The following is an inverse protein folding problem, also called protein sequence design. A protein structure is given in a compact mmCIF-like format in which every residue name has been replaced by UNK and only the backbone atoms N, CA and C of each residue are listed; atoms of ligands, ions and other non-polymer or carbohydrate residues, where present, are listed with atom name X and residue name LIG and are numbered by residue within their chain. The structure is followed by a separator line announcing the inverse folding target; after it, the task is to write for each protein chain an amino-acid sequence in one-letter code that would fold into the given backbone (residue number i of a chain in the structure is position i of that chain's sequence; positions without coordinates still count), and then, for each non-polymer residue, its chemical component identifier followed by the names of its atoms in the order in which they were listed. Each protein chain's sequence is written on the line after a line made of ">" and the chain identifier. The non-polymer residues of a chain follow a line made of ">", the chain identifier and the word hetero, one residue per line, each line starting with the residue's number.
data_IF_134458342134
#
_entry.id   IF_134458342134
#
_cell.length_a   1.000
_cell.length_b   1.000
_cell.length_c   1.000
_cell.angle_alpha   90.00
_cell.angle_beta   90.00
_cell.angle_gamma   90.00
#
_symmetry.space_group_name_H-M   'P 1'
#
loop_
_entity.id
_entity.type
_entity.pdbx_description
1 polymer ?
#
# COMPACT_ATOMS: atom_id res chain seq x y z
N UNK A 1 -40.69 -10.44 -7.68
CA UNK A 1 -39.09 -10.88 -7.92
C UNK A 1 -38.14 -9.85 -7.47
N UNK A 2 -37.63 -9.44 -5.94
CA UNK A 2 -36.95 -8.71 -6.17
C UNK A 2 -35.14 -8.96 -6.62
N UNK A 3 -34.89 -8.52 -7.72
CA UNK A 3 -33.23 -8.85 -7.76
C UNK A 3 -32.47 -8.24 -7.07
N UNK A 4 -32.01 -9.13 -5.93
CA UNK A 4 -31.08 -8.53 -5.29
C UNK A 4 -29.18 -8.74 -6.59
N UNK A 5 -29.74 -7.94 -7.12
CA UNK A 5 -27.97 -7.22 -7.96
C UNK A 5 -26.73 -7.07 -7.17
N UNK A 6 -26.15 -8.42 -7.04
CA UNK A 6 -24.74 -7.65 -6.43
C UNK A 6 -24.20 -6.28 -6.29
N UNK A 7 -24.12 -5.84 -5.44
CA UNK A 7 -23.20 -4.40 -5.78
C UNK A 7 -22.44 -3.94 -6.47
N UNK A 8 -22.30 -3.40 -7.45
CA UNK A 8 -21.33 -3.51 -8.16
C UNK A 8 -20.41 -3.12 -8.20
N UNK A 9 -18.91 -3.61 -7.92
CA UNK A 9 -17.60 -2.88 -7.70
C UNK A 9 -16.96 -1.94 -9.04
N UNK A 10 -16.38 -0.80 -8.65
CA UNK A 10 -15.95 -0.23 -9.36
C UNK A 10 -14.36 0.61 -9.10
N UNK A 11 -13.60 1.01 -10.11
CA UNK A 11 -12.43 1.39 -10.08
C UNK A 11 -12.67 2.97 -10.04
N UNK A 12 -11.97 3.65 -9.26
CA UNK A 12 -12.30 5.09 -8.79
C UNK A 12 -10.95 5.43 -8.24
N UNK A 13 -10.28 6.49 -8.98
CA UNK A 13 -8.77 7.22 -8.19
C UNK A 13 -7.73 6.15 -7.77
N UNK A 14 -7.74 5.43 -8.75
CA UNK A 14 -6.63 4.44 -8.27
C UNK A 14 -6.69 3.06 -7.32
N UNK A 15 -8.21 3.23 -6.88
CA UNK A 15 -8.70 2.00 -5.94
C UNK A 15 -9.90 1.25 -6.54
N UNK A 16 -9.99 0.03 -5.93
CA UNK A 16 -11.29 -0.50 -6.61
C UNK A 16 -12.03 -0.62 -5.30
N UNK A 17 -13.33 -0.12 -5.59
CA UNK A 17 -14.27 0.25 -4.99
C UNK A 17 -15.47 -1.27 -4.42
N UNK A 18 -15.53 -1.61 -3.01
CA UNK A 18 -16.14 -2.78 -3.19
C UNK A 18 -17.05 -2.40 -2.23
N UNK A 19 -18.17 -2.80 -1.96
CA UNK A 19 -19.25 -2.64 -1.10
C UNK A 19 -18.84 -4.43 0.10
N UNK A 20 -19.22 -4.22 1.39
CA UNK A 20 -19.48 -4.69 2.22
C UNK A 20 -19.59 -4.40 3.82
N UNK A 21 -19.18 -5.04 4.28
CA UNK A 21 -19.62 -5.00 5.80
C UNK A 21 -18.15 -4.41 6.97
N UNK A 22 -18.46 -3.74 7.49
CA UNK A 22 -17.45 -3.61 8.31
C UNK A 22 -17.06 -4.65 9.40
N UNK A 23 -15.69 -5.17 9.56
CA UNK A 23 -15.78 -6.49 10.31
C UNK A 23 -15.76 -5.86 12.36
N UNK A 24 -15.08 -4.60 12.53
CA UNK A 24 -15.82 -4.15 13.67
C UNK A 24 -16.84 -3.95 14.18
N UNK A 25 -17.78 -3.48 13.20
CA UNK A 25 -19.41 -3.38 13.52
C UNK A 25 -20.08 -3.69 12.81
N UNK A 26 -19.99 -4.75 12.10
CA UNK A 26 -21.33 -5.53 11.11
C UNK A 26 -21.71 -4.02 10.36
N UNK A 27 -21.72 -2.86 10.57
CA UNK A 27 -22.53 -2.11 9.44
C UNK A 27 -21.81 -1.98 8.44
N UNK A 28 -22.61 -1.37 7.09
CA UNK A 28 -22.59 -1.51 5.89
C UNK A 28 -21.47 -0.36 5.48
N UNK A 29 -20.16 -1.00 4.60
CA UNK A 29 -19.02 0.05 4.23
C UNK A 29 -18.51 0.02 3.20
N UNK A 30 -17.82 1.05 2.60
CA UNK A 30 -16.95 0.49 1.38
C UNK A 30 -15.91 0.38 1.54
N UNK A 31 -15.40 -0.97 0.87
CA UNK A 31 -13.93 -1.24 1.19
C UNK A 31 -13.35 -0.63 -0.04
N UNK A 32 -12.06 0.19 0.25
CA UNK A 32 -11.03 0.24 -1.16
C UNK A 32 -9.75 -0.08 -1.03
N UNK A 33 -9.79 -0.88 -2.01
CA UNK A 33 -8.08 -1.62 -2.45
C UNK A 33 -7.42 -1.13 -3.66
N UNK A 34 -6.53 -0.92 -3.73
CA UNK A 34 -5.25 -0.61 -4.53
C UNK A 34 -5.49 -1.53 -5.50
N UNK A 35 -5.65 -0.81 -7.04
CA UNK A 35 -6.10 -1.45 -8.08
C UNK A 35 -4.70 -2.97 -8.55
N UNK A 36 -4.92 -3.68 -8.91
CA UNK A 36 -3.86 -5.07 -8.57
C UNK A 36 -2.93 -4.25 -9.93
N UNK A 37 -3.18 -4.15 -11.01
CA UNK A 37 -2.54 -4.20 -12.06
C UNK A 37 -1.89 -2.69 -12.06
N UNK A 38 -2.18 -1.61 -11.45
CA UNK A 38 -1.52 -0.46 -11.19
C UNK A 38 -0.66 -0.73 -9.89
N UNK A 39 -0.58 -1.59 -9.04
CA UNK A 39 0.27 -1.85 -8.10
C UNK A 39 1.57 -2.83 -8.83
N UNK A 40 1.38 -3.33 -9.78
CA UNK A 40 2.25 -4.56 -10.62
C UNK A 40 2.81 -3.22 -11.67
N UNK A 41 2.04 -2.41 -12.03
CA UNK A 41 2.78 -1.56 -13.12
C UNK A 41 4.26 -1.06 -12.19
N UNK A 42 3.88 -0.13 -11.55
CA UNK A 42 4.92 0.29 -10.21
C UNK A 42 5.54 -0.60 -9.72
N UNK A 43 5.42 -1.70 -9.30
CA UNK A 43 6.31 -2.66 -9.13
C UNK A 43 7.18 -3.35 -10.11
N UNK A 44 7.05 -3.26 -11.31
CA UNK A 44 8.09 -3.49 -12.90
C UNK A 44 8.76 -1.98 -12.99
N UNK A 45 8.17 -0.98 -12.73
CA UNK A 45 9.09 0.11 -12.76
C UNK A 45 10.25 0.52 -12.02
N UNK A 46 9.67 -0.04 -10.60
CA UNK A 46 10.94 -0.34 -9.65
C UNK A 46 11.58 -1.08 -9.84
N UNK A 47 11.55 -2.52 -10.29
CA UNK A 47 12.39 -3.07 -10.58
C UNK A 47 13.22 -3.04 -11.90
N UNK A 48 13.18 -2.74 -12.66
CA UNK A 48 14.05 -1.85 -13.92
C UNK A 48 15.02 -0.53 -13.51
N UNK A 49 13.70 0.10 -12.54
CA UNK A 49 15.28 0.87 -11.72
C UNK A 49 16.28 0.64 -10.72
N UNK A 50 15.81 -0.24 -10.12
CA UNK A 50 16.58 -1.45 -9.21
C UNK A 50 17.93 -1.85 -10.17
N UNK A 51 17.52 -2.47 -11.38
CA UNK A 51 18.41 -2.99 -12.22
C UNK A 51 19.72 -2.35 -12.98
N UNK A 52 18.94 -0.74 -13.32
CA UNK A 52 19.78 0.62 -13.53
C UNK A 52 20.71 0.65 -12.19
N UNK A 53 20.36 0.66 -11.15
CA UNK A 53 20.80 0.87 -10.43
C UNK A 53 21.64 -0.29 -9.14
N UNK A 54 21.78 -1.47 -10.44
CA UNK A 54 22.46 -2.63 -9.59
C UNK A 54 23.86 -2.44 -9.03
N UNK A 55 24.44 -1.75 -9.58
CA UNK A 55 26.21 -1.37 -8.77
C UNK A 55 26.17 0.01 -8.12
N UNK A 56 25.04 0.50 -7.71
CA UNK A 56 24.82 1.58 -6.81
C UNK A 56 25.40 1.04 -5.43
N UNK A 57 25.75 1.75 -4.29
CA UNK A 57 25.97 1.61 -3.00
C UNK A 57 24.59 1.47 -2.55
N UNK A 58 24.50 0.24 -1.50
CA UNK A 58 23.16 0.24 -0.56
C UNK A 58 22.42 1.36 0.20
N UNK A 59 23.62 2.03 0.83
CA UNK A 59 22.80 3.29 0.96
C UNK A 59 21.87 4.36 0.14
N UNK A 60 22.87 4.46 -0.83
CA UNK A 60 22.01 5.26 -1.48
C UNK A 60 20.57 3.91 -2.07
N UNK A 61 20.58 3.42 -2.91
CA UNK A 61 19.59 2.76 -3.37
C UNK A 61 18.34 2.77 -2.13
N UNK A 62 19.12 2.37 -1.09
CA UNK A 62 17.86 2.63 0.26
C UNK A 62 17.39 3.87 0.49
N UNK A 63 18.20 5.09 0.41
CA UNK A 63 17.41 6.05 0.35
C UNK A 63 16.62 6.23 -0.68
N UNK A 64 17.12 6.43 -2.06
CA UNK A 64 16.17 6.09 -3.29
C UNK A 64 14.81 5.15 -3.20
N UNK A 65 15.09 3.94 -2.25
CA UNK A 65 13.62 3.29 -2.32
C UNK A 65 12.35 3.99 -1.27
N UNK A 66 13.57 4.32 -0.14
CA UNK A 66 12.43 4.82 0.90
C UNK A 66 11.59 6.44 0.29
N UNK A 67 12.47 7.19 -0.75
CA UNK A 67 11.37 8.44 -1.35
C UNK A 67 10.18 7.42 -2.20
N UNK A 68 10.85 6.47 -2.77
CA UNK A 68 9.48 6.07 -3.69
C UNK A 68 8.45 5.36 -2.69
N UNK A 69 8.81 4.64 -1.90
CA UNK A 69 7.85 3.70 -0.94
C UNK A 69 7.07 4.59 -0.15
N UNK A 70 7.45 5.88 0.43
CA UNK A 70 6.61 6.92 1.17
C UNK A 70 6.15 7.70 -0.06
N UNK A 71 6.57 8.16 -0.89
CA UNK A 71 5.44 8.63 -1.97
C UNK A 71 4.28 8.09 -2.48
N UNK A 72 4.24 6.18 -2.22
CA UNK A 72 3.72 5.40 -2.66
C UNK A 72 2.80 5.50 -1.27
N UNK A 73 2.71 5.25 -0.80
CA UNK A 73 2.26 5.09 0.97
C UNK A 73 1.39 6.48 0.83
N UNK A 74 2.12 7.57 1.01
CA UNK A 74 1.04 8.75 0.86
C UNK A 74 -0.09 8.49 0.07
N UNK A 75 -0.13 8.20 -1.28
CA UNK A 75 -1.27 8.24 -2.03
C UNK A 75 -2.33 7.33 -1.37
N UNK A 76 -1.72 5.98 -0.89
CA UNK A 76 -2.29 4.35 -1.07
C UNK A 76 -2.70 3.99 0.36
N UNK A 77 -2.20 5.01 1.37
CA UNK A 77 -2.81 4.55 2.83
C UNK A 77 -3.69 4.83 3.21
N UNK A 78 -4.68 4.65 2.62
CA UNK A 78 -5.74 4.60 3.20
C UNK A 78 -6.33 3.01 3.80
N UNK A 79 -7.77 3.93 5.16
CA UNK A 79 -8.61 2.98 5.94
C UNK A 79 -8.55 1.30 4.83
N UNK A 80 -8.42 0.81 5.58
CA UNK A 80 -8.59 -1.18 4.80
C UNK A 80 -7.76 -0.99 3.82
N UNK A 81 -6.89 -0.27 3.53
CA UNK A 81 -5.77 -1.12 2.47
C UNK A 81 -4.24 -1.25 3.04
N UNK A 82 -4.29 -1.40 4.26
CA UNK A 82 -3.22 -2.02 4.94
C UNK A 82 -2.61 -2.93 4.51
N UNK A 83 -3.53 -4.19 3.90
CA UNK A 83 -2.91 -5.56 3.03
C UNK A 83 -2.33 -5.33 2.00
N UNK A 84 -2.73 -4.38 1.07
CA UNK A 84 -1.98 -4.01 -0.28
C UNK A 84 -0.65 -3.28 0.04
N UNK A 85 -0.85 -2.55 0.90
CA UNK A 85 0.60 -2.07 1.22
C UNK A 85 1.36 -2.78 2.00
N UNK A 86 1.31 -3.57 3.00
CA UNK A 86 1.94 -4.86 3.08
C UNK A 86 2.88 -5.57 2.10
N UNK A 87 1.76 -5.84 1.01
CA UNK A 87 1.87 -6.81 0.13
C UNK A 87 3.80 -6.16 -1.00
N UNK A 88 2.92 -4.61 -1.33
CA UNK A 88 3.91 -4.26 -1.73
C UNK A 88 5.14 -3.85 -1.20
N UNK A 89 4.82 -3.49 0.27
CA UNK A 89 6.28 -2.97 0.53
C UNK A 89 7.41 -4.35 0.42
N UNK A 90 6.60 -5.99 0.64
CA UNK A 90 7.10 -6.80 0.40
C UNK A 90 7.90 -7.33 -0.60
N UNK A 91 6.94 -6.62 -1.55
CA UNK A 91 7.58 -7.09 -2.81
C UNK A 91 8.55 -6.10 -3.18
N UNK A 92 8.98 -4.95 -2.75
CA UNK A 92 9.77 -4.41 -3.35
C UNK A 92 11.55 -4.45 -2.79
N UNK A 93 10.96 -5.03 -1.19
CA UNK A 93 11.81 -5.60 -0.61
C UNK A 93 12.09 -6.90 -1.10
N UNK A 94 12.08 -7.93 -1.62
CA UNK A 94 12.29 -9.15 -2.25
C UNK A 94 12.79 -8.66 -3.73
N UNK A 95 12.53 -7.76 -4.59
CA UNK A 95 12.82 -7.35 -6.16
C UNK A 95 14.32 -6.36 -5.58
N UNK A 96 13.91 -5.56 -4.46
CA UNK A 96 15.65 -5.66 -3.73
C UNK A 96 16.70 -6.19 -3.60
N UNK A 97 16.85 -7.23 -2.81
CA UNK A 97 17.40 -8.76 -2.35
C UNK A 97 17.47 -9.05 -3.55
N UNK A 98 16.52 -9.58 -4.47
CA UNK A 98 17.05 -10.21 -5.99
C UNK A 98 18.00 -9.45 -7.20
N UNK A 99 17.95 -7.96 -6.84
CA UNK A 99 18.89 -7.05 -7.41
C UNK A 99 20.02 -7.31 -6.84
N UNK A 100 20.38 -7.65 -5.42
CA UNK A 100 21.78 -7.47 -4.65
C UNK A 100 22.14 -9.27 -4.88
N UNK A 101 21.37 -10.12 -5.19
CA UNK A 101 21.65 -11.20 -5.53
C UNK A 101 22.40 -11.42 -6.52
N UNK A 102 22.06 -10.92 -7.65
CA UNK A 102 22.61 -10.81 -9.49
C UNK A 102 23.71 -9.98 -9.09
N UNK A 103 24.24 -9.32 -8.42
CA UNK A 103 25.79 -8.69 -7.99
C UNK A 103 26.68 -9.85 -7.71
N UNK A 104 25.73 -10.40 -6.96
CA UNK A 104 27.09 -10.96 -5.97
C UNK A 104 27.00 -12.72 -6.54
N UNK A 105 27.87 -13.09 -7.58
CA UNK A 105 27.97 -14.28 -7.75
C UNK A 105 28.78 -16.18 -7.02
N UNK A 106 29.84 -14.96 -5.77
CA UNK A 106 30.77 -15.54 -5.38
C UNK A 106 30.75 -15.65 -3.36
N UNK A 107 29.49 -15.07 -3.10
CA UNK A 107 29.10 -15.35 -1.62
C UNK A 107 28.50 -16.26 -1.39
N UNK A 108 28.26 -17.49 -0.35
CA UNK A 108 27.26 -17.74 0.68
C UNK A 108 26.76 -16.61 0.87
N UNK A 109 25.89 -16.01 0.98
CA UNK A 109 25.40 -15.24 1.72
C UNK A 109 24.00 -15.44 2.11
N UNK A 110 23.77 -15.43 3.35
CA UNK A 110 22.71 -15.86 4.63
C UNK A 110 21.64 -15.17 3.90
N UNK A 111 20.99 -15.12 2.80
CA UNK A 111 19.70 -14.12 2.73
C UNK A 111 18.75 -13.40 3.15
N UNK A 112 18.64 -14.40 4.47
CA UNK A 112 18.19 -13.88 5.95
C UNK A 112 18.27 -13.16 6.30
N UNK A 113 19.78 -13.52 6.98
CA UNK A 113 20.04 -11.65 7.73
C UNK A 113 20.37 -10.53 6.75
N UNK A 114 20.43 -11.22 5.31
CA UNK A 114 20.45 -9.54 4.47
C UNK A 114 19.54 -8.77 4.14
N UNK A 115 18.11 -9.72 4.59
CA UNK A 115 16.76 -9.49 4.44
C UNK A 115 16.53 -8.47 5.59
N UNK A 116 16.77 -9.11 6.77
CA UNK A 116 16.65 -8.41 8.17
C UNK A 116 17.49 -7.02 8.08
N UNK A 117 18.29 -7.23 7.59
CA UNK A 117 19.48 -5.85 7.45
C UNK A 117 18.52 -4.63 6.85
N UNK A 118 18.04 -5.34 5.73
CA UNK A 118 16.93 -3.89 4.53
C UNK A 118 15.72 -4.09 4.61
N UNK A 119 14.98 -4.81 5.81
CA UNK A 119 14.17 -4.33 5.84
C UNK A 119 13.81 -3.15 6.75
N UNK A 120 14.48 -3.13 7.98
CA UNK A 120 14.10 -1.48 8.64
C UNK A 120 14.60 -0.48 7.83
N UNK A 121 15.25 -0.33 6.66
CA UNK A 121 15.67 0.69 5.39
C UNK A 121 14.37 1.05 4.91
N UNK A 122 13.57 0.37 5.03
CA UNK A 122 11.95 0.14 3.97
C UNK A 122 11.19 1.38 4.90
N UNK A 123 10.15 2.08 4.35
CA UNK A 123 9.40 2.49 5.22
C UNK A 123 8.19 1.71 6.20
N UNK A 124 7.97 1.69 7.46
CA UNK A 124 6.83 1.01 7.68
C UNK A 124 5.45 1.10 7.53
N UNK A 125 4.62 0.36 7.09
CA UNK A 125 3.20 0.51 6.99
C UNK A 125 2.60 1.41 7.52
N UNK A 126 2.04 2.32 7.42
CA UNK A 126 1.17 3.39 8.57
C UNK A 126 -0.01 3.82 7.70
N UNK A 127 -1.45 3.48 7.83
CA UNK A 127 -2.67 4.45 7.41
C UNK A 127 -1.70 5.77 7.58
N UNK A 128 -2.60 6.49 7.17
CA UNK A 128 -2.16 8.11 7.02
C UNK A 128 -3.34 8.94 6.68
N UNK A 129 -4.36 8.38 5.83
CA UNK A 129 -5.55 8.97 5.79
C UNK A 129 -6.38 8.75 6.97
N UNK A 130 -7.07 9.38 7.29
CA UNK A 130 -8.49 9.48 8.30
C UNK A 130 -9.54 8.74 6.92
N UNK A 131 -10.61 7.49 7.85
CA UNK A 131 -11.92 7.40 7.39
C UNK A 131 -12.52 8.86 6.97
N UNK A 132 -12.98 8.36 5.39
CA UNK A 132 -13.79 9.83 4.87
C UNK A 132 -14.95 10.22 6.05
N UNK A 133 -15.31 9.67 6.61
CA UNK A 133 -17.01 10.11 7.80
C UNK A 133 -15.99 10.58 8.82
N UNK A 134 -14.77 10.39 9.34
CA UNK A 134 -14.25 11.30 10.26
C UNK A 134 -13.44 12.84 9.46
N UNK A 135 -13.32 12.90 9.07
CA UNK A 135 -12.74 13.63 7.95
C UNK A 135 -14.08 14.63 7.41
N UNK A 136 -15.10 14.36 7.09
CA UNK A 136 -16.40 14.78 6.96
C UNK A 136 -16.66 15.41 7.86
N UNK A 137 -17.15 14.87 9.14
CA UNK A 137 -17.31 15.10 10.63
C UNK A 137 -16.50 16.55 10.70
N UNK A 138 -15.27 16.29 10.41
CA UNK A 138 -14.55 17.60 10.60
C UNK A 138 -14.34 18.52 10.04
N UNK A 139 -14.59 18.41 8.88
CA UNK A 139 -14.75 19.94 8.00
C UNK A 139 -16.26 20.38 8.22
N UNK A 140 -17.47 19.36 8.67
CA UNK A 140 -18.72 20.15 9.12
C UNK A 140 -19.35 19.36 10.33
N UNK A 141 -19.22 20.10 11.07
CA UNK A 141 -19.55 19.57 12.42
C UNK A 141 -20.60 19.93 12.63
N UNK A 142 -21.10 21.05 11.97
CA UNK A 142 -23.02 21.47 12.34
C UNK A 142 -23.86 20.46 11.82
N UNK A 143 -23.19 19.36 10.73
CA UNK A 143 -24.40 18.91 9.97
C UNK A 143 -24.68 17.54 10.66
N UNK A 144 -23.77 16.95 11.42
CA UNK A 144 -23.97 15.64 11.95
C UNK A 144 -24.29 16.26 13.72
N UNK A 145 -24.64 16.80 14.27
CA UNK A 145 -25.26 17.31 15.66
C UNK A 145 -26.71 17.40 15.07
N UNK A 146 -27.23 17.51 13.84
CA UNK A 146 -28.69 17.70 13.53
C UNK A 146 -29.81 16.32 13.54
N UNK A 147 -29.16 14.96 13.28
CA UNK A 147 -29.56 13.64 13.15
C UNK A 147 -29.78 13.16 14.73
N UNK A 148 -29.55 13.38 15.87
CA UNK A 148 -29.97 13.09 16.86
C UNK A 148 -30.71 13.52 17.63
N UNK A 149 -31.81 13.46 17.07
CA UNK A 149 -33.00 13.75 17.62
C UNK A 149 -34.46 12.36 16.99
N UNK A 150 -34.43 11.87 18.08
CA UNK A 150 -35.56 10.56 18.63
C UNK A 150 -35.43 9.25 17.92
#
# INVERSE_FOLDING_TARGET
>A
MLFRSKPETFNFLGFTHICGTSYRTGNFTIHRKTIGRRMAAKLKDIRAQLRKRMHARVPETARWLQQVVRGYFQYHAIPGNSARLRAFRRDVLWSWLQTLRRRSHKHRMNWERVAARLDPLLPPVKIVHPYPDARFAAKYPNILGRNRVR
#
